data_IF_867655840140
#
_entry.id   IF_867655840140
#
_cell.length_a   1.000
_cell.length_b   1.000
_cell.length_c   1.000
_cell.angle_alpha   90.00
_cell.angle_beta   90.00
_cell.angle_gamma   90.00
#
_symmetry.space_group_name_H-M   'P 1'
#
loop_
_entity.id
_entity.type
_entity.pdbx_description
1 polymer ?
#
# COMPACT_ATOMS: atom_id res chain seq x y z
N UNK A 1 9.59 -12.29 -4.91
CA UNK A 1 9.49 -13.33 -4.23
C UNK A 1 8.37 -14.07 -4.97
N UNK A 2 8.27 -15.06 -5.42
CA UNK A 2 6.74 -15.19 -5.43
C UNK A 2 5.86 -14.49 -5.15
N UNK A 3 5.27 -14.20 -6.47
CA UNK A 3 3.61 -13.50 -5.86
C UNK A 3 2.24 -14.82 -5.86
N UNK A 4 1.58 -14.51 -4.53
CA UNK A 4 0.98 -15.59 -4.06
C UNK A 4 -0.49 -15.53 -4.22
N UNK A 5 -1.46 -16.56 -4.94
CA UNK A 5 -2.82 -16.49 -4.93
C UNK A 5 -3.43 -17.52 -4.56
N UNK A 6 -4.74 -16.98 -3.96
CA UNK A 6 -5.61 -18.17 -3.86
C UNK A 6 -6.75 -17.80 -3.70
N UNK A 7 -8.23 -18.30 -3.83
CA UNK A 7 -9.29 -18.35 -3.91
C UNK A 7 -10.82 -19.17 -3.28
N UNK A 8 -11.20 -18.69 -3.14
CA UNK A 8 -12.60 -19.64 -2.18
C UNK A 8 -14.03 -19.09 -2.09
N UNK A 9 -14.12 -19.91 -0.78
CA UNK A 9 -15.76 -19.53 -0.31
C UNK A 9 -15.70 -18.81 1.05
N UNK A 10 -16.15 -18.08 1.39
CA UNK A 10 -16.03 -17.53 2.96
C UNK A 10 -17.69 -17.59 3.45
N UNK A 11 -17.75 -18.22 4.54
CA UNK A 11 -19.41 -18.64 5.35
C UNK A 11 -19.87 -17.36 5.61
N UNK A 12 -18.76 -16.13 6.20
CA UNK A 12 -18.96 -14.89 6.45
C UNK A 12 -17.93 -14.07 6.94
N UNK A 13 -18.44 -12.50 7.01
CA UNK A 13 -17.17 -12.05 7.35
C UNK A 13 -16.38 -12.31 8.30
N UNK A 14 -16.50 -12.99 9.40
CA UNK A 14 -15.64 -13.45 10.68
C UNK A 14 -14.44 -14.70 9.92
N UNK A 15 -15.34 -15.54 9.08
CA UNK A 15 -14.60 -16.36 8.70
C UNK A 15 -13.73 -15.89 7.54
N UNK A 16 -14.09 -14.97 6.85
CA UNK A 16 -13.29 -14.01 5.51
C UNK A 16 -12.24 -13.74 6.19
N UNK A 17 -12.20 -12.83 7.61
CA UNK A 17 -11.12 -12.43 8.36
C UNK A 17 -9.75 -13.46 8.16
N UNK A 18 -10.21 -14.58 8.98
CA UNK A 18 -9.37 -15.51 9.56
C UNK A 18 -8.32 -15.98 8.44
N UNK A 19 -9.10 -16.14 7.03
CA UNK A 19 -8.96 -16.85 5.77
C UNK A 19 -7.80 -16.16 5.40
N UNK A 20 -8.17 -14.65 5.56
CA UNK A 20 -6.91 -13.43 4.81
C UNK A 20 -6.09 -13.60 5.79
N UNK A 21 -6.08 -13.45 7.22
CA UNK A 21 -4.82 -13.31 8.05
C UNK A 21 -4.19 -14.91 7.95
N UNK A 22 -4.63 -15.70 7.84
CA UNK A 22 -4.06 -17.07 7.47
C UNK A 22 -3.46 -17.10 6.63
N UNK A 23 -3.66 -16.75 5.07
CA UNK A 23 -3.26 -16.74 4.02
C UNK A 23 -1.71 -15.44 3.78
N UNK A 24 -2.10 -14.65 4.32
CA UNK A 24 -1.26 -13.87 4.67
C UNK A 24 0.22 -14.10 5.35
N UNK A 25 -0.34 -14.71 6.98
CA UNK A 25 0.45 -15.04 7.64
C UNK A 25 1.32 -16.60 7.53
N UNK A 26 0.39 -17.51 6.80
CA UNK A 26 1.25 -18.74 6.68
C UNK A 26 1.74 -18.83 5.05
N UNK A 27 1.05 -18.41 3.80
CA UNK A 27 1.65 -18.48 2.61
C UNK A 27 2.94 -17.42 2.14
N UNK A 28 1.97 -16.18 2.24
CA UNK A 28 2.54 -15.15 2.39
C UNK A 28 3.77 -14.63 2.64
N UNK A 29 3.72 -15.08 4.21
CA UNK A 29 5.05 -14.27 4.69
C UNK A 29 4.86 -13.06 6.00
N UNK A 30 3.72 -12.67 5.98
CA UNK A 30 3.65 -11.43 6.53
C UNK A 30 3.59 -11.86 7.83
N UNK A 31 3.79 -11.08 8.99
CA UNK A 31 3.72 -11.97 10.21
C UNK A 31 2.76 -10.81 10.83
N UNK A 32 2.16 -12.08 12.09
CA UNK A 32 0.98 -11.17 12.97
C UNK A 32 1.50 -10.54 13.62
N UNK A 33 1.53 -9.27 13.91
CA UNK A 33 2.09 -8.23 15.28
C UNK A 33 1.26 -7.90 16.06
N UNK A 34 -0.07 -7.60 16.04
CA UNK A 34 -0.82 -7.44 17.11
C UNK A 34 -2.10 -8.18 16.96
N UNK A 35 -2.88 -9.14 17.49
CA UNK A 35 -4.01 -10.04 17.76
C UNK A 35 -5.10 -9.39 18.64
N UNK A 36 -6.20 -8.73 18.23
CA UNK A 36 -7.44 -8.32 18.55
C UNK A 36 -8.66 -8.93 18.36
N UNK A 37 -8.48 -10.63 18.30
CA UNK A 37 -9.27 -11.44 18.09
C UNK A 37 -10.41 -11.48 19.48
N UNK A 38 -10.29 -11.13 20.71
CA UNK A 38 -11.11 -11.51 21.52
C UNK A 38 -11.92 -9.95 21.95
N UNK A 39 -11.79 -9.15 21.40
CA UNK A 39 -12.03 -7.33 21.12
C UNK A 39 -13.92 -7.40 20.73
N UNK A 40 -14.46 -6.68 20.91
CA UNK A 40 -16.09 -6.88 20.36
C UNK A 40 -15.65 -6.60 18.83
N UNK A 41 -15.15 -5.98 18.24
CA UNK A 41 -14.70 -5.95 16.97
C UNK A 41 -13.78 -6.37 16.54
N UNK A 42 -13.42 -8.02 16.57
CA UNK A 42 -12.07 -8.94 16.30
C UNK A 42 -11.25 -8.29 15.30
N UNK A 43 -10.10 -8.19 15.11
CA UNK A 43 -9.23 -7.49 14.37
C UNK A 43 -7.43 -8.23 14.53
N UNK A 44 -7.14 -8.02 13.21
CA UNK A 44 -5.77 -8.46 12.86
C UNK A 44 -4.40 -6.92 12.52
N UNK A 45 -3.59 -7.12 13.17
CA UNK A 45 -2.89 -5.88 12.60
C UNK A 45 -1.86 -6.95 11.98
N UNK A 46 -1.43 -6.82 10.83
CA UNK A 46 -0.61 -7.27 10.11
C UNK A 46 0.55 -6.73 9.78
N UNK A 47 2.20 -7.61 9.71
CA UNK A 47 3.41 -6.64 9.48
C UNK A 47 3.85 -7.26 8.10
N UNK A 48 4.50 -6.29 6.92
CA UNK A 48 5.48 -7.05 6.25
C UNK A 48 6.76 -6.21 6.43
N UNK A 49 7.93 -6.42 5.87
CA UNK A 49 9.02 -5.94 5.47
C UNK A 49 9.25 -5.27 4.51
N UNK A 50 8.40 -6.10 3.36
CA UNK A 50 8.70 -6.10 1.84
C UNK A 50 9.45 -6.65 1.22
N UNK A 51 9.49 -6.97 -0.04
CA UNK A 51 10.38 -7.68 -0.82
C UNK A 51 11.89 -7.02 -0.73
N UNK A 52 11.86 -5.83 -0.18
CA UNK A 52 13.06 -5.13 -0.17
C UNK A 52 13.93 -5.60 1.40
N UNK A 53 13.22 -6.22 2.19
CA UNK A 53 13.60 -5.92 3.86
C UNK A 53 13.69 -4.89 4.52
N UNK A 54 13.47 -3.98 3.81
CA UNK A 54 13.47 -2.60 4.17
C UNK A 54 12.77 -2.01 4.57
N UNK A 55 11.10 -2.12 4.55
CA UNK A 55 9.88 -1.56 4.72
C UNK A 55 9.25 -1.48 5.72
N UNK A 56 8.68 -0.68 5.84
CA UNK A 56 7.66 -1.14 7.66
C UNK A 56 5.99 -0.91 6.97
N UNK A 57 5.57 -1.96 6.55
CA UNK A 57 4.15 -2.23 6.10
C UNK A 57 3.96 -2.49 7.75
N UNK A 58 2.40 -1.73 8.39
CA UNK A 58 1.51 -1.88 9.11
C UNK A 58 -0.05 -1.54 8.47
N UNK A 59 -0.61 -2.95 8.70
CA UNK A 59 -2.34 -2.77 7.92
C UNK A 59 -3.02 -3.52 8.89
N UNK A 60 -3.88 -2.78 9.40
CA UNK A 60 -5.02 -3.75 10.29
C UNK A 60 -6.18 -4.04 9.87
N UNK A 61 -7.06 -5.10 9.61
CA UNK A 61 -7.94 -5.46 9.33
C UNK A 61 -8.83 -5.97 10.47
N UNK A 62 -9.93 -5.24 10.37
CA UNK A 62 -11.18 -5.35 11.70
C UNK A 62 -12.42 -5.56 10.95
N UNK A 63 -12.97 -6.52 11.61
CA UNK A 63 -14.33 -7.11 11.37
C UNK A 63 -15.41 -6.13 12.58
N UNK A 64 -16.09 -5.31 11.31
CA UNK A 64 -16.97 -4.29 12.15
C UNK A 64 -18.07 -4.96 11.84
N UNK A 65 -18.39 -5.19 13.49
CA UNK A 65 -19.28 -6.13 14.07
C UNK A 65 -20.94 -6.12 13.55
N UNK A 66 -21.45 -4.82 13.14
CA UNK A 66 -22.43 -4.42 12.46
C UNK A 66 -22.65 -3.75 11.38
N UNK A 67 -21.46 -4.41 10.45
CA UNK A 67 -21.60 -3.72 8.62
C UNK A 67 -20.58 -4.76 8.19
N UNK A 68 -21.54 -5.07 6.96
CA UNK A 68 -21.12 -6.48 5.73
C UNK A 68 -19.45 -5.52 5.41
N UNK A 69 -18.46 -5.55 6.21
CA UNK A 69 -17.08 -5.05 5.96
C UNK A 69 -15.96 -5.40 6.99
N UNK A 70 -14.93 -5.81 6.22
CA UNK A 70 -13.48 -5.43 7.08
C UNK A 70 -12.91 -4.19 6.87
N UNK A 71 -12.95 -3.39 7.77
CA UNK A 71 -12.23 -2.04 7.97
C UNK A 71 -11.03 -2.39 7.35
N UNK A 72 -10.32 -1.59 6.79
CA UNK A 72 -8.61 -1.21 6.57
C UNK A 72 -8.35 -0.17 6.83
N UNK A 73 -7.02 -0.42 7.81
CA UNK A 73 -6.32 1.03 7.83
C UNK A 73 -4.79 0.69 7.72
N UNK A 74 -4.34 1.48 7.42
CA UNK A 74 -2.43 1.83 7.34
C UNK A 74 -1.86 2.23 8.13
N UNK A 75 -0.64 2.46 9.26
CA UNK A 75 -0.08 2.94 10.14
C UNK A 75 1.28 3.12 10.56
N UNK A 76 1.91 4.47 10.49
CA UNK A 76 3.71 4.79 10.35
C UNK A 76 4.55 3.61 11.14
N UNK A 77 3.66 3.36 12.02
CA UNK A 77 4.08 2.02 13.32
C UNK A 77 3.07 1.77 14.05
N UNK A 78 2.95 0.39 14.57
CA UNK A 78 1.86 0.03 15.33
C UNK A 78 2.15 0.06 16.90
N UNK A 79 1.86 0.06 17.70
CA UNK A 79 2.23 0.16 19.07
C UNK A 79 1.15 -1.03 19.36
N UNK A 80 1.93 -2.24 19.39
CA UNK A 80 1.27 -3.64 20.29
C UNK A 80 1.19 -3.99 21.80
N UNK A 81 1.40 -2.80 22.79
CA UNK A 81 1.88 -2.37 23.67
C UNK A 81 0.26 -1.71 24.51
N UNK A 82 0.15 -0.78 23.54
CA UNK A 82 -0.74 0.26 23.43
C UNK A 82 -2.16 0.40 22.53
N UNK A 83 -2.20 -1.07 22.01
CA UNK A 83 -3.06 -1.61 21.02
C UNK A 83 -3.43 -0.40 19.64
N UNK A 84 -2.65 0.46 19.58
CA UNK A 84 -2.84 1.98 18.77
C UNK A 84 -2.00 1.85 17.50
N UNK A 85 -2.82 2.42 16.32
CA UNK A 85 -2.03 3.17 15.65
C UNK A 85 -0.94 4.32 15.14
N UNK A 86 0.46 4.66 14.22
CA UNK A 86 0.85 5.82 14.89
C UNK A 86 0.52 6.27 13.39
N UNK A 87 0.14 7.82 13.50
CA UNK A 87 -0.07 8.49 12.28
C UNK A 87 -1.42 7.44 10.44
N UNK A 88 -2.30 7.21 11.54
CA UNK A 88 -2.66 5.85 10.48
C UNK A 88 -3.90 6.68 9.35
N UNK A 89 -3.58 6.16 8.21
CA UNK A 89 -4.05 6.20 7.20
C UNK A 89 -5.47 5.33 6.93
N UNK A 90 -6.74 6.23 6.58
CA UNK A 90 -8.01 5.37 6.14
C UNK A 90 -9.13 6.04 6.11
N UNK A 91 -10.44 5.51 5.72
CA UNK A 91 -11.31 7.11 5.78
C UNK A 91 -12.88 5.71 6.20
N UNK A 92 -13.47 6.20 7.74
CA UNK A 92 -14.43 5.62 7.74
C UNK A 92 -15.11 4.64 7.21
N UNK A 93 -15.58 5.53 5.93
CA UNK A 93 -16.35 5.27 4.99
C UNK A 93 -16.52 4.43 3.78
N UNK A 94 -15.24 4.14 3.69
CA UNK A 94 -14.57 4.16 2.42
C UNK A 94 -13.27 2.84 2.12
N UNK A 95 -12.17 3.09 3.23
CA UNK A 95 -11.40 1.85 3.22
C UNK A 95 -11.63 0.73 4.15
N UNK A 96 -12.04 -0.05 3.02
CA UNK A 96 -12.69 -1.39 3.72
C UNK A 96 -12.88 -2.40 2.45
N UNK A 97 -12.42 -3.86 2.53
CA UNK A 97 -12.89 -4.74 1.69
C UNK A 97 -14.50 -5.23 1.63
N UNK A 98 -14.94 -5.14 1.47
CA UNK A 98 -16.67 -5.44 0.71
C UNK A 98 -16.69 -7.05 1.77
N UNK A 99 -18.07 -7.20 2.56
CA UNK A 99 -18.25 -8.72 3.22
C UNK A 99 -19.88 -8.90 2.77
N UNK A 100 -20.27 -10.07 2.96
CA UNK A 100 -21.74 -9.87 3.68
C UNK A 100 -21.73 -10.97 5.09
N UNK A 101 -22.72 -10.79 5.84
CA UNK A 101 -22.57 -11.80 6.86
C UNK A 101 -23.94 -12.76 7.25
N UNK A 102 -25.42 -12.45 6.33
CA UNK A 102 -26.29 -12.97 6.03
C UNK A 102 -25.77 -14.03 5.05
N UNK A 103 -25.15 -14.49 4.14
CA UNK A 103 -24.85 -15.05 3.07
C UNK A 103 -22.90 -15.88 2.78
N UNK A 104 -23.22 -16.65 2.30
CA UNK A 104 -21.56 -17.31 1.76
C UNK A 104 -21.40 -16.23 0.29
N UNK A 105 -20.27 -16.02 0.48
CA UNK A 105 -19.58 -14.82 -1.23
C UNK A 105 -18.34 -15.58 -1.35
N UNK A 106 -17.94 -15.22 -2.20
CA UNK A 106 -16.43 -15.55 -3.02
C UNK A 106 -15.52 -14.66 -2.78
N UNK A 107 -14.54 -14.76 -2.97
CA UNK A 107 -12.81 -13.98 -2.47
C UNK A 107 -11.98 -14.73 -3.26
N UNK A 108 -10.98 -13.50 -3.82
CA UNK A 108 -9.61 -14.23 -4.08
C UNK A 108 -8.63 -13.07 -3.87
N UNK A 109 -7.24 -13.82 -3.33
CA UNK A 109 -6.50 -13.13 -2.65
C UNK A 109 -4.99 -12.95 -3.56
N UNK A 110 -4.32 -11.97 -3.45
CA UNK A 110 -3.48 -11.86 -4.59
C UNK A 110 -2.36 -11.05 -3.70
N UNK A 111 -1.23 -11.56 -3.15
CA UNK A 111 -0.31 -10.81 -2.42
C UNK A 111 1.54 -11.38 -2.53
N UNK A 112 1.94 -10.52 -2.01
CA UNK A 112 3.80 -10.79 -1.92
C UNK A 112 3.84 -9.88 -0.46
N UNK A 113 5.01 -9.88 -0.67
CA UNK A 113 5.64 -9.27 1.02
C UNK A 113 5.53 -7.51 0.80
N UNK A 114 5.46 -6.81 -0.52
CA UNK A 114 4.99 -5.66 -0.95
C UNK A 114 3.16 -4.91 -0.42
N UNK A 115 2.45 -5.61 -1.31
CA UNK A 115 1.30 -5.86 -1.02
C UNK A 115 0.27 -6.95 -1.14
N UNK A 116 -1.04 -6.64 -0.66
CA UNK A 116 -2.23 -7.28 -1.17
C UNK A 116 -3.10 -6.34 -1.73
N UNK A 117 -3.99 -7.41 -2.55
CA UNK A 117 -5.03 -6.98 -3.62
C UNK A 117 -6.35 -7.79 -3.14
N UNK A 118 -7.35 -7.84 -2.59
CA UNK A 118 -8.47 -8.60 -2.29
C UNK A 118 -9.54 -8.14 -3.10
N UNK A 119 -10.23 -9.17 -3.74
CA UNK A 119 -11.06 -9.33 -4.36
C UNK A 119 -12.48 -9.85 -4.25
N UNK A 120 -13.38 -9.57 -4.08
CA UNK A 120 -14.85 -10.24 -3.35
C UNK A 120 -16.10 -10.03 -4.16
N UNK A 121 -16.82 -11.12 -4.17
CA UNK A 121 -18.13 -11.55 -4.61
C UNK A 121 -19.38 -11.21 -4.50
N UNK A 122 -19.72 -10.15 -4.07
CA UNK A 122 -21.00 -10.32 -3.25
C UNK A 122 -22.24 -9.60 -4.12
N UNK A 123 -23.23 -10.98 -4.03
CA UNK A 123 -24.07 -10.98 -5.39
C UNK A 123 -23.84 -11.32 -6.65
N UNK A 124 -24.19 -10.24 -7.46
CA UNK A 124 -23.85 -10.03 -9.02
C UNK A 124 -22.64 -9.13 -8.76
N UNK A 125 -22.15 -8.46 -7.59
CA UNK A 125 -21.08 -7.50 -7.76
C UNK A 125 -19.52 -7.63 -7.21
N UNK A 126 -18.51 -7.24 -7.90
CA UNK A 126 -17.09 -7.89 -7.88
C UNK A 126 -16.64 -6.60 -7.12
N UNK A 127 -15.98 -6.25 -5.44
CA UNK A 127 -15.53 -5.44 -4.95
C UNK A 127 -14.06 -5.40 -5.14
N UNK A 128 -12.97 -4.25 -4.68
CA UNK A 128 -11.80 -4.50 -4.95
C UNK A 128 -11.48 -3.85 -3.92
N UNK A 129 -9.93 -4.44 -3.14
CA UNK A 129 -8.87 -3.73 -2.15
C UNK A 129 -7.71 -3.75 -2.09
N UNK A 130 -6.95 -3.13 -2.35
CA UNK A 130 -5.56 -2.84 -2.92
C UNK A 130 -5.14 -1.94 -1.43
N UNK A 131 -3.75 -2.73 -1.13
CA UNK A 131 -3.06 -1.88 0.54
C UNK A 131 -1.54 -2.45 -0.05
N UNK A 132 -0.74 -1.54 0.47
CA UNK A 132 0.45 -1.49 0.66
C UNK A 132 1.44 -0.71 -0.11
N UNK A 133 2.30 -1.43 -0.32
CA UNK A 133 3.56 -0.74 -1.40
C UNK A 133 2.63 -0.59 -3.05
N UNK A 134 3.55 0.57 -3.49
CA UNK A 134 3.77 1.00 -4.73
C UNK A 134 5.02 0.97 -5.94
N UNK A 135 4.90 0.72 -7.15
CA UNK A 135 6.14 0.48 -7.97
C UNK A 135 6.38 2.55 -7.85
N UNK A 136 7.31 2.63 -6.57
CA UNK A 136 8.13 4.27 -6.57
C UNK A 136 7.98 4.69 -7.82
N UNK A 137 7.46 6.13 -8.03
CA UNK A 137 8.31 7.00 -9.29
C UNK A 137 9.85 7.33 -8.72
N UNK A 138 9.71 7.42 -7.39
CA UNK A 138 10.81 7.96 -6.55
C UNK A 138 11.82 7.23 -6.21
N UNK A 139 12.93 7.21 -5.75
CA UNK A 139 13.83 6.16 -5.15
C UNK A 139 13.58 5.17 -4.33
N UNK A 140 13.64 4.40 -3.97
CA UNK A 140 13.18 3.20 -2.27
C UNK A 140 14.81 3.56 -1.94
N UNK A 141 15.74 4.08 -2.40
CA UNK A 141 16.63 3.88 -1.42
C UNK A 141 16.74 5.03 -0.07
N UNK A 142 17.23 4.42 1.15
CA UNK A 142 16.96 4.30 2.91
C UNK A 142 18.48 4.81 2.72
N UNK A 143 18.83 5.42 3.82
CA UNK A 143 19.68 5.90 4.95
C UNK A 143 18.99 5.39 6.10
N UNK A 144 20.10 5.41 7.13
CA UNK A 144 19.60 5.17 8.88
C UNK A 144 20.32 5.34 9.43
N UNK A 145 19.84 6.23 9.87
CA UNK A 145 20.31 7.04 11.42
C UNK A 145 20.60 6.32 12.64
N UNK A 146 22.12 6.30 12.73
CA UNK A 146 23.51 5.64 13.62
C UNK A 146 23.17 6.13 14.95
N UNK A 147 22.86 7.56 15.35
CA UNK A 147 22.84 7.71 16.48
C UNK A 147 20.75 8.79 16.62
N UNK A 148 20.15 8.55 18.19
CA UNK A 148 19.38 9.64 17.93
C UNK A 148 19.53 11.28 17.69
N UNK A 149 18.47 12.16 17.00
CA UNK A 149 18.89 13.32 16.80
C UNK A 149 17.70 14.20 16.98
N UNK A 150 18.44 15.50 17.56
CA UNK A 150 17.00 16.63 18.39
C UNK A 150 16.78 17.75 17.22
N UNK A 151 16.14 18.24 17.51
CA UNK A 151 15.05 19.11 16.77
C UNK A 151 16.32 20.57 16.49
N UNK A 152 16.12 21.00 15.67
CA UNK A 152 16.98 22.30 15.27
C UNK A 152 17.46 22.71 14.10
N UNK A 153 18.05 23.80 13.87
CA UNK A 153 18.51 24.32 12.59
C UNK A 153 19.94 23.84 12.40
N UNK A 154 20.72 23.41 11.18
CA UNK A 154 21.70 22.72 10.66
C UNK A 154 21.91 21.75 10.78
N UNK A 155 20.96 20.58 11.65
CA UNK A 155 21.03 19.24 11.81
C UNK A 155 22.30 18.56 11.50
N UNK A 156 23.13 18.63 12.35
CA UNK A 156 24.27 16.71 11.28
C UNK A 156 23.39 15.22 12.08
N UNK A 157 23.08 14.68 10.78
CA UNK A 157 22.74 13.46 11.12
C UNK A 157 23.87 12.56 10.88
N UNK A 158 23.91 11.46 11.93
CA UNK A 158 24.89 10.31 11.07
C UNK A 158 24.32 9.05 10.43
N UNK A 159 24.75 8.91 9.48
CA UNK A 159 23.59 7.86 8.84
C UNK A 159 24.59 6.56 8.02
N UNK A 160 24.50 5.35 8.12
CA UNK A 160 25.18 4.30 7.56
C UNK A 160 25.57 4.68 5.90
N UNK A 161 24.92 5.11 4.65
CA UNK A 161 24.65 5.41 3.94
C UNK A 161 24.48 7.28 3.08
N UNK A 162 25.40 8.03 3.29
CA UNK A 162 25.34 9.63 2.76
C UNK A 162 25.18 9.12 1.16
N UNK A 163 25.58 8.87 0.54
CA UNK A 163 25.69 8.39 -0.90
C UNK A 163 24.57 8.44 -1.66
N UNK A 164 23.36 8.35 -1.23
CA UNK A 164 21.94 8.54 -2.09
C UNK A 164 21.67 9.84 -1.87
N UNK A 165 22.49 11.26 -1.18
CA UNK A 165 21.72 12.11 -1.15
C UNK A 165 22.38 13.19 -1.86
N UNK A 166 21.50 13.91 -2.40
CA UNK A 166 22.48 15.10 -3.37
C UNK A 166 21.70 16.75 -2.11
N UNK A 167 23.00 17.48 -2.26
CA UNK A 167 22.76 19.04 -1.53
C UNK A 167 22.00 19.51 -2.15
N UNK A 168 21.10 20.62 -1.59
CA UNK A 168 19.87 21.54 -1.84
C UNK A 168 18.69 20.79 -1.84
N UNK A 169 18.63 19.61 -2.42
CA UNK A 169 17.34 18.57 -2.44
C UNK A 169 16.57 18.21 -1.30
N UNK A 170 15.38 17.47 -1.25
CA UNK A 170 14.46 17.40 -0.37
C UNK A 170 14.33 15.97 0.03
N UNK A 171 14.32 15.46 1.02
CA UNK A 171 14.15 13.92 1.48
C UNK A 171 13.27 14.08 2.55
N UNK A 172 12.50 12.90 2.80
CA UNK A 172 11.90 12.29 3.94
C UNK A 172 12.39 11.67 5.07
N UNK A 173 12.79 12.25 6.40
CA UNK A 173 12.93 11.04 7.41
C UNK A 173 11.78 11.03 8.00
N UNK A 174 12.00 9.48 8.47
CA UNK A 174 10.56 8.77 9.50
C UNK A 174 11.52 7.84 10.44
N UNK A 175 10.06 7.70 11.45
CA UNK A 175 10.77 6.77 12.51
C UNK A 175 9.45 5.95 12.84
N UNK A 176 8.96 5.44 13.87
CA UNK A 176 7.86 5.35 14.54
C UNK A 176 7.31 5.85 15.03
N UNK A 177 7.36 7.20 15.09
CA UNK A 177 6.81 8.30 15.80
C UNK A 177 6.31 9.69 14.68
N UNK A 178 7.09 9.65 13.65
CA UNK A 178 6.86 10.91 12.85
C UNK A 178 7.26 10.63 11.49
N UNK A 179 7.11 11.65 10.80
CA UNK A 179 7.94 11.81 9.24
C UNK A 179 7.77 13.18 9.02
N UNK A 180 9.06 13.73 8.51
CA UNK A 180 8.88 15.25 8.00
C UNK A 180 9.79 15.27 6.61
N UNK A 181 9.81 16.44 5.93
CA UNK A 181 10.14 16.92 5.04
C UNK A 181 11.24 17.81 5.08
N UNK A 182 12.83 17.22 5.10
CA UNK A 182 14.17 17.83 5.25
C UNK A 182 14.87 17.64 4.14
N UNK A 183 15.31 19.36 4.33
CA UNK A 183 16.61 19.74 3.06
C UNK A 183 17.95 19.67 3.51
N UNK A 184 18.56 18.62 2.35
CA UNK A 184 19.51 18.72 2.50
C UNK A 184 21.01 19.64 2.47
N UNK A 185 21.85 20.11 3.42
CA UNK A 185 22.99 21.03 2.55
C UNK A 185 24.24 20.80 2.88
N UNK A 186 24.43 19.48 3.45
CA UNK A 186 25.97 19.19 3.21
C UNK A 186 25.73 17.59 3.44
N UNK A 187 26.77 16.80 2.60
CA UNK A 187 26.90 15.46 2.74
C UNK A 187 28.12 15.18 2.26
N UNK A 188 28.76 14.36 3.58
CA UNK A 188 30.18 13.75 4.10
C UNK A 188 30.25 12.39 4.26
N UNK A 189 30.59 11.52 3.24
CA UNK A 189 31.00 10.54 2.78
C UNK A 189 32.49 9.48 3.27
N UNK A 190 33.32 10.74 3.50
CA UNK A 190 34.78 10.38 3.97
C UNK A 190 34.99 10.02 5.46
N UNK A 191 33.87 9.96 6.00
CA UNK A 191 33.66 9.72 7.56
C UNK A 191 32.84 8.69 7.84
N UNK A 192 33.54 8.05 9.03
CA UNK A 192 32.21 6.54 9.41
C UNK A 192 32.12 6.89 10.74
N UNK A 193 30.44 7.10 11.08
CA UNK A 193 29.49 6.63 10.18
C UNK A 193 29.86 7.80 9.11
N UNK A 194 28.96 7.74 7.81
CA UNK A 194 28.64 8.81 6.78
C UNK A 194 27.96 9.82 7.79
N UNK A 195 27.95 11.12 7.40
CA UNK A 195 27.22 12.23 7.68
C UNK A 195 26.52 12.91 6.51
N UNK A 196 25.05 13.95 7.50
CA UNK A 196 24.53 14.69 6.30
C UNK A 196 24.01 15.43 7.22
N UNK A 197 24.34 17.18 6.43
CA UNK A 197 23.46 18.14 7.35
C UNK A 197 22.21 18.46 6.97
N UNK A 198 21.25 18.98 7.51
CA UNK A 198 19.75 19.57 7.04
C UNK A 198 19.07 20.40 7.23
N UNK A 199 18.72 21.25 6.86
CA UNK A 199 18.52 23.19 7.46
C UNK A 199 17.47 22.86 8.69
N UNK A 200 16.87 22.28 8.60
CA UNK A 200 15.84 22.13 9.90
C UNK A 200 15.28 21.35 10.18
N UNK A 201 15.37 20.56 11.23
CA UNK A 201 14.66 19.22 11.36
C UNK A 201 13.55 19.66 12.96
N UNK A 202 12.13 19.42 13.14
CA UNK A 202 11.34 20.06 13.40
C UNK A 202 11.01 18.99 14.71
N UNK A 203 11.16 17.38 14.71
CA UNK A 203 10.84 16.73 15.24
C UNK A 203 12.25 15.66 15.57
N UNK A 204 11.74 15.40 16.94
CA UNK A 204 13.46 14.44 17.45
C UNK A 204 13.37 13.34 16.87
N UNK A 205 14.38 12.18 16.40
CA UNK A 205 14.28 11.39 15.59
C UNK A 205 15.13 10.04 16.49
N UNK A 206 14.57 9.13 16.45
CA UNK A 206 15.63 7.77 17.59
C UNK A 206 16.61 7.32 16.51
N UNK A 207 17.05 6.59 16.88
CA UNK A 207 18.56 6.11 16.44
C UNK A 207 17.46 4.61 15.07
N UNK A 208 18.28 4.53 14.41
CA UNK A 208 17.27 3.98 13.28
C UNK A 208 16.51 4.30 12.51
N UNK A 209 15.97 5.39 12.35
CA UNK A 209 15.06 6.50 11.64
C UNK A 209 15.50 6.19 10.32
N UNK A 210 14.65 6.28 9.33
CA UNK A 210 14.92 6.45 7.58
C UNK A 210 14.65 7.24 7.37
N UNK A 211 15.72 7.86 6.26
CA UNK A 211 15.55 8.91 5.44
C UNK A 211 15.92 8.80 3.84
N UNK A 212 15.12 9.36 2.95
CA UNK A 212 15.33 8.80 1.54
C UNK A 212 14.07 9.75 0.61
N UNK A 213 14.37 9.32 -0.20
CA UNK A 213 13.12 10.18 -1.40
C UNK A 213 11.82 10.13 -0.95
N UNK A 214 11.79 8.39 -0.98
CA UNK A 214 10.08 7.49 -0.72
C UNK A 214 10.59 6.68 0.07
N UNK A 215 10.37 6.97 1.57
CA UNK A 215 10.82 5.73 2.54
C UNK A 215 9.46 4.94 2.76
N UNK A 216 8.04 5.77 2.54
CA UNK A 216 6.74 4.68 2.47
C UNK A 216 5.69 5.00 1.91
N UNK A 217 5.85 4.48 0.73
CA UNK A 217 4.71 4.53 -0.04
C UNK A 217 3.80 3.93 -0.27
N UNK A 218 2.83 3.86 1.00
CA UNK A 218 2.10 2.73 1.38
C UNK A 218 0.90 3.66 1.06
N UNK A 219 -0.07 3.20 0.39
CA UNK A 219 -1.83 3.29 -0.06
C UNK A 219 -2.35 2.67 0.77
N UNK A 220 -3.61 2.57 1.14
CA UNK A 220 -4.42 1.92 1.67
C UNK A 220 -5.82 2.46 0.73
N UNK A 221 -6.31 1.40 -0.11
CA UNK A 221 -7.30 1.32 -0.99
C UNK A 221 -8.71 1.37 -0.65
N UNK A 222 -9.72 2.15 -1.76
CA UNK A 222 -11.13 2.18 -1.06
C UNK A 222 -11.39 0.75 -1.15
N UNK A 223 -12.82 0.25 -0.85
CA UNK A 223 -13.68 -1.09 -1.28
C UNK A 223 -13.84 -1.24 -2.93
N UNK A 224 -13.33 0.02 -3.30
CA UNK A 224 -13.73 -0.28 -5.28
C UNK A 224 -12.31 0.39 -6.11
N UNK A 225 -10.99 0.01 -4.76
CA UNK A 225 -9.76 0.09 -5.18
C UNK A 225 -9.45 -0.98 -6.59
N UNK A 226 -9.00 -0.56 -7.86
CA UNK A 226 -7.97 0.39 -7.67
C UNK A 226 -7.90 1.79 -7.52
N UNK A 227 -9.36 2.30 -7.91
CA UNK A 227 -9.36 4.07 -8.23
C UNK A 227 -9.58 4.68 -7.30
N UNK A 228 -9.80 4.44 -6.42
CA UNK A 228 -8.71 5.99 -5.34
C UNK A 228 -8.03 5.10 -4.02
N UNK A 229 -7.65 5.95 -3.62
CA UNK A 229 -6.77 5.31 -2.35
C UNK A 229 -6.32 6.38 -1.09
N UNK A 230 -5.77 6.06 -0.17
CA UNK A 230 -5.66 7.01 1.29
C UNK A 230 -4.41 6.41 1.12
N UNK A 231 -3.48 8.06 1.41
CA UNK A 231 -1.62 7.64 1.40
C UNK A 231 -1.38 7.55 2.69
N UNK A 232 -0.25 6.98 3.56
CA UNK A 232 0.48 7.29 4.83
C UNK A 232 1.39 8.18 4.77
N UNK A 233 1.95 8.89 3.99
CA UNK A 233 3.15 9.86 3.99
C UNK A 233 2.38 11.26 3.84
N UNK A 234 2.35 11.22 5.58
CA UNK A 234 1.60 12.79 5.62
C UNK A 234 2.73 13.71 6.88
N UNK A 235 3.36 13.87 5.91
CA UNK A 235 4.80 14.68 6.49
C UNK A 235 4.93 16.16 6.40
N UNK A 236 3.75 16.80 5.58
CA UNK A 236 3.24 17.98 5.71
C UNK A 236 2.37 18.59 7.06
N UNK A 237 2.46 18.26 7.60
CA UNK A 237 1.85 18.63 9.05
C UNK A 237 -0.03 18.09 8.71
N UNK A 238 -0.27 17.22 7.76
CA UNK A 238 -1.50 16.82 7.70
C UNK A 238 -2.46 16.14 8.57
N UNK A 239 -3.00 16.69 9.14
CA UNK A 239 -3.90 16.74 10.43
C UNK A 239 -5.58 15.61 10.69
N UNK A 240 -5.45 15.36 8.97
CA UNK A 240 -6.68 14.41 8.90
C UNK A 240 -6.05 12.99 9.55
N UNK A 241 -7.21 12.26 9.97
CA UNK A 241 -6.89 10.76 10.33
C UNK A 241 -7.10 10.24 9.10
N UNK A 242 -7.74 10.52 7.96
CA UNK A 242 -8.45 10.06 6.82
C UNK A 242 -6.98 9.46 5.91
N UNK A 243 -5.77 9.46 6.56
CA UNK A 243 -5.04 9.81 5.18
C UNK A 243 -5.11 10.69 4.45
N UNK A 244 -4.19 10.87 3.19
CA UNK A 244 -4.09 12.13 2.05
C UNK A 244 -4.54 11.38 0.90
N UNK A 245 -5.71 11.97 0.61
CA UNK A 245 -6.07 11.05 -0.77
C UNK A 245 -5.63 11.57 -2.13
N UNK A 246 -5.30 10.48 -2.79
CA UNK A 246 -4.99 10.14 -4.49
C UNK A 246 -6.28 9.02 -5.21
N UNK A 247 -5.91 8.97 -6.32
CA UNK A 247 -6.59 8.16 -7.27
C UNK A 247 -5.34 7.33 -7.87
N UNK A 248 -6.39 5.81 -8.39
CA UNK A 248 -5.31 4.85 -9.40
C UNK A 248 -6.04 5.52 -10.68
N UNK A 249 -5.23 5.74 -11.90
CA UNK A 249 -5.88 5.33 -13.26
C UNK A 249 -5.48 5.10 -13.92
N UNK A 250 -5.75 4.47 -14.99
CA UNK A 250 -5.43 3.67 -16.17
C UNK A 250 -4.84 4.88 -17.05
N UNK A 251 -3.47 4.03 -17.24
CA UNK A 251 -2.30 5.06 -18.02
C UNK A 251 -3.01 5.23 -19.70
N UNK A 252 -4.10 4.71 -19.58
CA UNK A 252 -4.58 4.42 -21.25
C UNK A 252 -5.79 5.14 -22.03
N UNK A 253 -6.17 6.19 -21.20
CA UNK A 253 -6.76 7.54 -22.00
C UNK A 253 -7.78 6.88 -23.38
N UNK A 254 -8.75 5.64 -22.56
CA UNK A 254 -10.02 5.38 -23.87
C UNK A 254 -9.35 4.28 -24.50
N UNK A 255 -7.61 3.81 -24.83
CA UNK A 255 -7.29 3.28 -25.70
C UNK A 255 -7.59 1.37 -25.25
N UNK A 256 -8.08 1.18 -24.37
CA UNK A 256 -9.18 0.06 -23.98
C UNK A 256 -10.26 -0.51 -25.49
N UNK A 257 -10.74 0.83 -26.00
CA UNK A 257 -11.48 0.55 -26.99
C UNK A 257 -10.84 0.16 -28.38
N UNK A 258 -9.98 0.51 -28.47
CA UNK A 258 -8.77 0.55 -29.49
C UNK A 258 -8.21 -0.74 -29.30
N UNK A 259 -8.25 -1.81 -28.45
CA UNK A 259 -7.96 -3.07 -27.86
C UNK A 259 -8.91 -4.31 -28.23
N UNK A 260 -9.86 -4.32 -29.32
CA UNK A 260 -11.06 -5.31 -29.20
C UNK A 260 -10.37 -6.83 -29.24
N UNK A 261 -9.88 -7.62 -28.69
CA UNK A 261 -9.30 -8.92 -28.96
C UNK A 261 -9.66 -9.39 -30.48
N UNK A 262 -11.02 -9.72 -30.73
CA UNK A 262 -11.50 -9.89 -31.83
C UNK A 262 -10.74 -9.45 -33.20
N UNK A 263 -10.44 -8.03 -33.19
CA UNK A 263 -10.05 -7.63 -34.12
C UNK A 263 -8.26 -7.56 -34.35
N UNK A 264 -7.87 -8.01 -33.16
CA UNK A 264 -6.05 -8.53 -33.09
C UNK A 264 -5.57 -9.40 -32.66
N UNK A 265 -6.66 -10.71 -33.34
CA UNK A 265 -6.25 -11.72 -33.17
C UNK A 265 -5.69 -12.45 -32.45
N UNK A 266 -6.99 -12.27 -31.02
CA UNK A 266 -6.68 -12.69 -30.01
C UNK A 266 -5.82 -11.83 -28.60
N UNK A 267 -5.36 -10.88 -29.53
CA UNK A 267 -4.10 -10.47 -28.47
C UNK A 267 -4.75 -8.93 -27.43
N UNK A 268 -4.98 -9.45 -26.36
CA UNK A 268 -5.26 -8.37 -25.45
C UNK A 268 -4.12 -7.06 -24.83
N UNK A 269 -4.58 -6.07 -24.34
CA UNK A 269 -3.65 -5.06 -24.25
C UNK A 269 -3.75 -4.98 -22.45
N UNK A 270 -3.15 -4.71 -22.02
CA UNK A 270 -2.92 -4.31 -20.61
C UNK A 270 -1.82 -2.87 -20.22
N UNK A 271 -2.28 -2.17 -19.28
CA UNK A 271 -2.07 -1.08 -18.88
C UNK A 271 -1.74 -0.64 -17.38
N UNK A 272 -0.54 -0.40 -17.19
CA UNK A 272 -0.62 -0.34 -15.49
C UNK A 272 -1.33 0.69 -15.07
N UNK A 273 -1.55 0.24 -13.78
CA UNK A 273 -2.67 1.39 -12.81
C UNK A 273 -1.68 2.56 -12.31
N UNK A 274 -1.13 3.77 -12.63
CA UNK A 274 -0.90 4.50 -12.07
C UNK A 274 -1.81 5.12 -11.67
N UNK A 275 -0.42 5.41 -9.91
CA UNK A 275 -0.95 6.46 -8.78
C UNK A 275 -0.26 7.41 -8.78
N UNK A 276 -1.24 8.52 -8.03
CA UNK A 276 -1.09 10.03 -7.64
C UNK A 276 -1.88 10.46 -6.91
N UNK A 277 -1.12 11.30 -6.18
CA UNK A 277 -1.71 12.02 -4.88
C UNK A 277 -2.82 12.95 -5.88
N UNK A 278 -4.20 13.41 -5.44
CA UNK A 278 -4.71 14.37 -6.29
C UNK A 278 -4.98 15.88 -5.76
N UNK A 279 -4.63 15.77 -4.75
CA UNK A 279 -5.04 17.04 -3.94
C UNK A 279 -4.18 18.00 -4.30
N UNK A 280 -4.40 19.29 -4.71
CA UNK A 280 -3.86 20.21 -5.17
C UNK A 280 -2.51 21.05 -4.72
N UNK A 281 -2.53 20.90 -2.79
CA UNK A 281 -1.32 21.18 -2.49
C UNK A 281 -0.18 20.04 -2.34
N UNK A 282 0.00 19.46 -2.83
CA UNK A 282 0.47 18.11 -2.66
C UNK A 282 0.52 16.53 -3.54
N UNK A 283 1.94 16.81 -4.03
CA UNK A 283 2.17 15.42 -5.34
C UNK A 283 3.23 14.86 -5.21
N UNK A 284 3.63 14.21 -4.05
CA UNK A 284 4.86 13.53 -3.90
C UNK A 284 4.53 12.09 -4.22
N UNK A 285 3.50 11.84 -3.65
CA UNK A 285 3.37 10.03 -4.20
C UNK A 285 3.09 9.27 -5.34
N UNK A 286 3.56 8.91 -5.90
CA UNK A 286 3.26 8.58 -7.43
C UNK A 286 4.10 7.65 -7.75
N UNK A 287 3.32 6.58 -8.36
CA UNK A 287 3.80 5.21 -8.94
C UNK A 287 3.17 4.62 -9.79
N UNK A 288 3.34 3.24 -10.09
CA UNK A 288 2.01 2.22 -9.93
C UNK A 288 1.79 1.31 -9.35
N UNK A 289 0.47 0.44 -9.36
CA UNK A 289 -0.37 -0.73 -8.85
C UNK A 289 0.82 -1.87 -9.14
N UNK A 290 1.00 -2.69 -8.03
CA UNK A 290 2.64 -3.60 -8.17
C UNK A 290 1.24 -5.14 -8.87
N UNK A 291 1.28 -5.18 -9.61
CA UNK A 291 0.60 -6.75 -10.24
C UNK A 291 -0.75 -6.46 -11.07
N UNK A 292 -1.20 -5.72 -11.03
CA UNK A 292 -2.36 -5.06 -11.36
C UNK A 292 -2.70 -4.17 -12.60
N UNK A 293 -3.47 -4.62 -13.40
CA UNK A 293 -3.37 -4.19 -14.61
C UNK A 293 -4.73 -3.83 -15.15
N UNK A 294 -5.09 -2.54 -16.13
CA UNK A 294 -6.70 -2.23 -17.08
C UNK A 294 -6.28 -2.80 -17.78
N UNK A 295 -7.79 -3.33 -17.93
CA UNK A 295 -7.38 -3.85 -19.23
C UNK A 295 -9.30 -3.20 -20.08
N UNK A 296 -9.59 -3.99 -21.03
CA UNK A 296 -10.55 -3.42 -21.85
C UNK A 296 -11.83 -4.55 -21.70
N UNK A 297 -13.09 -4.07 -21.81
CA UNK A 297 -14.32 -4.75 -21.41
C UNK A 297 -14.70 -5.75 -22.34
N UNK A 298 -14.06 -6.02 -23.89
CA UNK A 298 -14.37 -6.68 -24.51
C UNK A 298 -13.31 -7.88 -24.31
N UNK A 299 -12.44 -8.42 -23.62
CA UNK A 299 -11.45 -9.08 -23.31
C UNK A 299 -12.12 -10.25 -22.77
N UNK A 300 -12.90 -10.58 -21.96
CA UNK A 300 -12.87 -12.08 -21.17
C UNK A 300 -14.29 -11.65 -20.67
N UNK A 301 -15.01 -12.67 -19.50
CA UNK A 301 -15.64 -12.69 -18.65
C UNK A 301 -14.84 -12.46 -16.98
N UNK A 302 -15.60 -11.59 -16.26
CA UNK A 302 -15.33 -11.83 -14.95
C UNK A 302 -14.70 -13.31 -14.42
N UNK A 303 -13.71 -13.50 -13.25
CA UNK A 303 -13.09 -14.80 -13.01
C UNK A 303 -12.30 -15.45 -14.26
N UNK A 304 -12.41 -15.47 -15.65
CA UNK A 304 -11.41 -15.73 -16.88
C UNK A 304 -10.02 -15.53 -16.53
N UNK A 305 -9.41 -16.48 -17.07
CA UNK A 305 -7.93 -16.42 -17.16
C UNK A 305 -6.79 -16.36 -17.91
N UNK A 306 -6.11 -15.69 -18.01
CA UNK A 306 -5.56 -15.24 -19.60
C UNK A 306 -4.13 -15.58 -19.00
N UNK A 307 -3.24 -16.12 -19.89
CA UNK A 307 -1.60 -16.54 -20.23
C UNK A 307 -1.56 -15.72 -21.33
N UNK A 308 -0.60 -14.94 -20.72
CA UNK A 308 -0.19 -13.83 -21.60
C UNK A 308 1.81 -13.38 -21.41
N UNK A 309 2.33 -13.54 -22.40
CA UNK A 309 4.09 -13.25 -22.09
C UNK A 309 4.76 -14.48 -21.29
N UNK A 310 4.34 -15.44 -21.06
CA UNK A 310 4.59 -16.34 -19.75
C UNK A 310 4.25 -16.27 -18.71
N UNK A 311 2.80 -15.23 -17.91
CA UNK A 311 2.21 -15.15 -16.68
C UNK A 311 1.37 -15.46 -17.14
N UNK A 312 0.47 -15.49 -16.35
CA UNK A 312 -0.94 -16.17 -15.97
C UNK A 312 -1.45 -14.78 -15.32
N UNK A 313 -3.42 -14.72 -15.48
CA UNK A 313 -3.86 -13.41 -15.33
C UNK A 313 -5.18 -13.58 -14.76
N UNK A 314 -6.02 -13.39 -13.55
CA UNK A 314 -7.53 -13.43 -13.36
C UNK A 314 -7.72 -12.09 -13.88
N UNK A 315 -8.93 -12.30 -14.55
CA UNK A 315 -10.03 -11.03 -14.72
C UNK A 315 -10.51 -10.61 -13.97
N UNK A 316 -11.13 -9.69 -13.13
CA UNK A 316 -12.37 -8.99 -12.76
C UNK A 316 -12.97 -7.43 -13.58
N UNK A 317 -14.24 -7.71 -13.05
CA UNK A 317 -14.95 -6.54 -13.19
C UNK A 317 -15.83 -5.89 -12.11
N UNK A 318 -14.34 -4.68 -11.65
CA UNK A 318 -14.77 -4.25 -10.39
C UNK A 318 -15.91 -3.46 -10.18
N UNK A 319 -16.68 -3.56 -9.39
CA UNK A 319 -17.54 -2.18 -9.52
C UNK A 319 -16.87 -0.33 -9.16
N UNK A 320 -17.22 0.32 -9.86
CA UNK A 320 -16.47 1.54 -10.02
C UNK A 320 -14.91 1.56 -11.02
N UNK A 321 -13.98 0.84 -10.74
CA UNK A 321 -12.57 1.19 -11.31
C UNK A 321 -13.16 0.25 -13.25
N UNK A 322 -13.84 -0.36 -13.62
CA UNK A 322 -13.97 -1.66 -14.24
C UNK A 322 -12.96 -2.80 -14.08
N UNK A 323 -12.40 -2.74 -15.42
CA UNK A 323 -12.20 -4.32 -15.83
C UNK A 323 -10.56 -4.14 -15.60
N UNK A 324 -9.62 -4.98 -14.65
CA UNK A 324 -8.53 -4.87 -14.19
C UNK A 324 -8.33 -6.52 -14.27
N UNK A 325 -7.14 -7.14 -14.71
CA UNK A 325 -6.58 -8.50 -14.64
C UNK A 325 -5.20 -7.85 -13.67
N UNK A 326 -5.33 -9.26 -12.69
CA UNK A 326 -4.64 -9.64 -11.41
C UNK A 326 -3.87 -10.48 -12.07
N UNK A 327 -2.25 -10.83 -11.75
CA UNK A 327 -1.22 -11.83 -11.91
C UNK A 327 -1.82 -13.20 -10.71
N UNK A 328 -1.44 -14.50 -11.55
CA UNK A 328 -1.66 -15.29 -10.28
C UNK A 328 -0.20 -15.88 -10.13
#
# INVERSE_FOLDING_TARGET
>A
MAYHSTSGTADNTNDFLVKLKDFLTTVVGWTLHDDGSAEPDPYHVLKSVGESGIEDIYLQFINDANTDRIVVRGSLFWDATAHAGVKEAFHNSYTYIRTVDASQFLYWFFADLDHVLVVTKVAATYYGHYSGLINRFWSGAVAVTQIAVSPGSDVLLQVNDASIFTVDRYYLIKDDSGIERVQITAVDTGVTPNTVTVVNLANAYAVGAKIGEDPQPVIIGRYQSPGSFYALNKFDGWSSTTGQAGSSAAAHGNFQNASNPDKRYGLLTMFPWLVAHTSSAYKELRGELIEVYAIGSGAADSEDVLDMSGATYRIFNISGPGWCAVKE
#
